data_IF_382145897437
#
_entry.id   IF_382145897437
#
_cell.length_a   1.000
_cell.length_b   1.000
_cell.length_c   1.000
_cell.angle_alpha   90.00
_cell.angle_beta   90.00
_cell.angle_gamma   90.00
#
_symmetry.space_group_name_H-M   'P 1'
#
loop_
_entity.id
_entity.type
_entity.pdbx_description
1 polymer ?
#
# COMPACT_ATOMS: atom_id res chain seq x y z
N UNK A 1 -3.75 6.74 10.96
CA UNK A 1 -5.37 6.69 11.34
C UNK A 1 -5.70 5.69 9.90
N UNK A 2 -7.04 4.81 10.06
CA UNK A 2 -7.62 3.98 9.50
C UNK A 2 -9.10 4.29 9.23
N UNK A 3 -9.11 4.57 8.36
CA UNK A 3 -11.14 5.02 8.15
C UNK A 3 -11.54 3.51 7.22
N UNK A 4 -12.70 3.23 7.86
CA UNK A 4 -13.18 1.98 7.31
C UNK A 4 -14.71 1.59 7.51
N UNK A 5 -15.40 1.77 6.05
CA UNK A 5 -16.75 2.16 5.79
C UNK A 5 -17.16 0.56 5.81
N UNK A 6 -18.85 0.16 6.39
CA UNK A 6 -19.27 -0.74 6.68
C UNK A 6 -19.98 -0.47 4.82
N UNK A 7 -20.24 -1.90 3.99
CA UNK A 7 -20.92 -1.60 3.22
C UNK A 7 -22.78 -1.82 3.56
N UNK A 8 -22.62 -2.37 4.30
CA UNK A 8 -24.46 -2.71 5.24
C UNK A 8 -25.18 -1.58 5.18
N UNK A 9 -24.09 -0.70 6.21
CA UNK A 9 -25.18 0.61 7.18
C UNK A 9 -24.41 1.62 6.03
N UNK A 10 -23.39 1.58 5.56
CA UNK A 10 -22.47 2.90 4.92
C UNK A 10 -22.44 3.75 6.35
N UNK A 11 -22.10 3.14 7.45
CA UNK A 11 -21.79 4.37 8.59
C UNK A 11 -19.84 4.02 7.94
N UNK A 12 -19.01 5.20 8.12
CA UNK A 12 -17.55 5.28 8.10
C UNK A 12 -17.24 5.16 10.13
N UNK A 13 -15.91 4.24 10.36
CA UNK A 13 -15.48 4.22 11.24
C UNK A 13 -14.42 4.96 11.19
N UNK A 14 -13.68 5.79 12.37
CA UNK A 14 -12.37 6.38 12.27
C UNK A 14 -11.93 5.46 13.45
N UNK A 15 -10.27 5.50 13.27
CA UNK A 15 -9.61 5.01 13.81
C UNK A 15 -9.45 5.42 15.65
N UNK A 16 -10.11 4.51 16.35
CA UNK A 16 -9.80 5.69 17.90
C UNK A 16 -9.29 4.35 18.84
N UNK A 17 -9.13 4.96 20.14
CA UNK A 17 -8.64 4.04 21.41
C UNK A 17 -9.42 3.12 21.66
N UNK A 18 -10.73 4.05 21.70
CA UNK A 18 -12.12 3.46 21.76
C UNK A 18 -12.65 2.01 20.87
N UNK A 19 -13.13 1.22 20.74
CA UNK A 19 -13.88 -0.01 20.66
C UNK A 19 -15.00 0.84 19.82
N UNK A 20 -15.05 0.78 18.25
CA UNK A 20 -16.23 1.35 17.83
C UNK A 20 -17.00 0.43 17.45
N UNK A 21 -18.18 0.20 17.19
CA UNK A 21 -18.92 -1.15 16.68
C UNK A 21 -20.14 -0.16 15.30
N UNK A 22 -20.31 -0.50 14.38
CA UNK A 22 -21.54 -0.39 13.40
C UNK A 22 -22.41 -1.54 14.11
N UNK A 23 -23.42 -0.70 14.33
CA UNK A 23 -25.08 -1.36 15.01
C UNK A 23 -25.83 -2.45 13.87
N UNK A 24 -25.02 -2.90 12.61
CA UNK A 24 -25.27 -3.81 11.84
C UNK A 24 -25.21 -5.30 11.84
N UNK A 25 -25.65 -6.58 11.45
CA UNK A 25 -25.79 -7.25 11.37
C UNK A 25 -24.29 -8.36 10.80
N UNK A 26 -23.42 -7.66 10.17
CA UNK A 26 -22.33 -7.88 10.49
C UNK A 26 -21.43 -7.24 10.85
N UNK A 27 -21.40 -6.62 11.97
CA UNK A 27 -20.77 -6.43 13.35
C UNK A 27 -19.37 -5.96 12.55
N UNK A 28 -18.84 -4.97 12.51
CA UNK A 28 -17.88 -4.10 12.23
C UNK A 28 -17.45 -3.75 13.30
N UNK A 29 -16.55 -4.23 13.61
CA UNK A 29 -16.02 -3.53 14.99
C UNK A 29 -14.39 -2.71 14.47
N UNK A 30 -13.62 -1.76 15.21
CA UNK A 30 -12.59 -1.02 14.81
C UNK A 30 -11.71 -0.46 16.41
N UNK A 31 -10.85 -1.08 16.13
CA UNK A 31 -10.26 -0.35 17.93
C UNK A 31 -8.64 -0.40 17.34
N UNK A 32 -7.87 1.46 17.18
CA UNK A 32 -7.10 1.64 17.18
C UNK A 32 -6.94 0.98 15.49
N UNK A 33 -5.85 -0.09 15.22
CA UNK A 33 -5.87 0.02 13.42
C UNK A 33 -6.03 -1.83 13.37
N UNK A 34 -6.91 -2.35 14.05
CA UNK A 34 -7.40 -3.86 13.67
C UNK A 34 -9.14 -3.39 13.54
N UNK A 35 -9.02 -4.02 12.62
CA UNK A 35 -10.49 -4.67 11.80
C UNK A 35 -10.99 -5.67 12.06
N UNK A 36 -12.56 -5.90 12.75
CA UNK A 36 -13.12 -6.99 12.71
C UNK A 36 -14.61 -6.87 12.31
N UNK A 37 -15.14 -8.17 11.66
CA UNK A 37 -16.29 -7.88 11.03
C UNK A 37 -16.88 -9.53 10.86
N UNK A 38 -17.90 -9.98 11.14
CA UNK A 38 -18.30 -10.95 10.86
C UNK A 38 -17.89 -11.52 9.10
N UNK A 39 -18.24 -10.55 8.06
CA UNK A 39 -17.64 -10.78 7.09
C UNK A 39 -16.88 -9.83 6.28
N UNK A 40 -15.93 -10.03 6.31
CA UNK A 40 -14.75 -9.01 5.84
C UNK A 40 -14.75 -8.65 4.51
N UNK A 41 -15.49 -8.88 3.39
CA UNK A 41 -15.97 -8.89 2.29
C UNK A 41 -16.95 -7.70 2.10
N UNK A 42 -17.65 -7.25 3.05
CA UNK A 42 -18.58 -6.17 3.23
C UNK A 42 -17.95 -5.29 3.54
N UNK A 43 -16.63 -4.80 3.91
CA UNK A 43 -15.64 -4.01 4.67
C UNK A 43 -14.75 -3.25 3.55
N UNK A 44 -14.95 -2.14 3.92
CA UNK A 44 -14.11 -1.24 2.48
C UNK A 44 -12.98 -0.55 3.23
N UNK A 45 -11.92 -0.75 3.35
CA UNK A 45 -11.24 0.26 3.92
C UNK A 45 -10.71 1.84 2.59
N UNK A 46 -11.50 3.04 3.64
CA UNK A 46 -11.48 4.05 2.26
C UNK A 46 -10.32 4.71 2.61
N UNK A 47 -9.47 5.31 3.69
CA UNK A 47 -8.13 5.47 4.01
C UNK A 47 -7.60 4.84 4.60
N UNK A 48 -6.34 4.74 4.26
CA UNK A 48 -4.87 4.57 5.05
C UNK A 48 -3.72 5.58 4.79
N UNK A 49 -3.71 5.75 5.63
CA UNK A 49 -2.48 6.56 6.11
C UNK A 49 -1.11 5.83 6.20
N UNK A 50 -0.90 5.02 5.61
CA UNK A 50 0.38 3.96 5.42
C UNK A 50 0.88 5.03 4.09
N UNK A 51 2.35 5.60 4.95
CA UNK A 51 3.39 6.21 3.69
C UNK A 51 3.51 5.35 2.70
N UNK A 52 3.07 5.44 1.56
CA UNK A 52 3.80 4.37 0.41
C UNK A 52 5.24 4.16 0.65
N UNK A 53 6.12 3.42 0.96
CA UNK A 53 6.93 3.26 1.33
C UNK A 53 7.50 3.01 -0.34
N UNK A 54 8.24 3.95 -0.48
CA UNK A 54 8.39 3.95 -1.85
C UNK A 54 9.83 2.62 -2.27
N UNK A 55 9.07 2.28 -3.14
CA UNK A 55 9.09 0.69 -3.12
C UNK A 55 11.15 0.66 -4.29
N UNK A 56 11.63 1.60 -4.21
CA UNK A 56 12.95 1.73 -4.58
C UNK A 56 13.55 2.82 -3.28
N UNK A 57 14.71 2.14 -2.93
CA UNK A 57 16.08 2.85 -2.69
C UNK A 57 16.23 4.04 -3.59
N UNK A 58 16.03 4.18 -5.20
CA UNK A 58 17.30 4.83 -5.49
C UNK A 58 15.97 5.91 -5.75
N UNK A 59 16.81 7.12 -6.11
CA UNK A 59 15.66 8.27 -6.69
C UNK A 59 15.64 7.81 -8.18
N UNK A 60 14.61 8.96 -8.43
CA UNK A 60 14.08 8.96 -10.21
C UNK A 60 15.49 9.38 -11.11
N UNK A 61 16.72 9.93 -10.87
CA UNK A 61 17.60 9.74 -12.03
C UNK A 61 18.47 8.37 -11.72
N UNK A 62 18.44 8.20 -10.44
CA UNK A 62 19.54 6.90 -10.27
C UNK A 62 18.84 5.89 -10.94
N UNK A 63 17.81 5.65 -11.21
CA UNK A 63 16.37 4.69 -12.28
C UNK A 63 16.96 4.61 -13.21
N UNK A 64 17.03 6.15 -13.77
CA UNK A 64 17.41 6.44 -15.01
C UNK A 64 18.91 5.66 -15.84
N UNK A 65 19.46 6.34 -14.98
CA UNK A 65 21.04 5.77 -15.14
C UNK A 65 21.00 4.33 -15.34
N UNK A 66 20.29 3.57 -14.05
CA UNK A 66 20.32 1.59 -14.74
C UNK A 66 20.10 1.81 -15.42
N UNK A 67 18.28 2.19 -16.40
CA UNK A 67 18.40 1.61 -17.41
C UNK A 67 19.12 2.34 -18.21
N UNK A 68 19.50 3.50 -18.85
CA UNK A 68 20.49 3.77 -19.30
C UNK A 68 21.54 2.40 -19.40
N UNK A 69 22.49 2.18 -18.11
CA UNK A 69 23.46 1.24 -18.15
C UNK A 69 23.26 -0.01 -18.90
N UNK A 70 21.96 -0.37 -18.57
CA UNK A 70 21.13 -2.07 -19.24
C UNK A 70 21.08 -1.90 -20.44
N UNK A 71 20.95 -0.70 -21.36
CA UNK A 71 20.71 -0.20 -22.85
C UNK A 71 22.29 -0.26 -23.26
N UNK A 72 22.87 0.38 -22.70
CA UNK A 72 24.26 0.07 -23.39
C UNK A 72 25.31 -1.37 -23.04
N UNK A 73 24.84 -2.63 -24.06
CA UNK A 73 25.66 -3.25 -25.00
C UNK A 73 27.13 -3.33 -24.62
N UNK A 74 27.38 -4.51 -23.77
CA UNK A 74 28.98 -4.71 -24.01
C UNK A 74 29.73 -4.69 -25.03
N UNK A 75 30.43 -3.57 -25.21
CA UNK A 75 31.03 -3.38 -26.57
C UNK A 75 32.38 -4.72 -26.19
N UNK A 76 32.92 -5.48 -26.80
CA UNK A 76 33.94 -5.90 -27.31
C UNK A 76 35.14 -5.24 -27.73
N UNK A 77 36.10 -5.12 -27.36
CA UNK A 77 37.51 -4.55 -27.55
C UNK A 77 37.58 -5.64 -28.29
N UNK A 78 38.66 -5.06 -29.20
CA UNK A 78 39.00 -6.13 -30.88
C UNK A 78 40.45 -5.46 -30.59
N UNK A 79 41.42 -6.57 -29.95
CA UNK A 79 42.82 -5.36 -30.19
C UNK A 79 43.59 -6.43 -30.83
N UNK A 80 44.27 -5.84 -31.90
CA UNK A 80 44.73 -6.34 -32.99
C UNK A 80 46.58 -7.02 -31.50
N UNK A 81 46.20 -8.14 -32.53
CA UNK A 81 47.69 -8.74 -31.71
C UNK A 81 49.01 -8.32 -32.59
N UNK A 82 49.99 -7.62 -31.92
CA UNK A 82 51.24 -7.58 -33.05
C UNK A 82 52.25 -9.00 -32.96
#
# INVERSE_FOLDING_TARGET
MITVRCKECKTELTSSSKLQFCGCPNQMSLLENKVGAKDLNKVVMVTNNVERKITSHFSKEELIYQEERRRRKVKRLDFEVR
#
